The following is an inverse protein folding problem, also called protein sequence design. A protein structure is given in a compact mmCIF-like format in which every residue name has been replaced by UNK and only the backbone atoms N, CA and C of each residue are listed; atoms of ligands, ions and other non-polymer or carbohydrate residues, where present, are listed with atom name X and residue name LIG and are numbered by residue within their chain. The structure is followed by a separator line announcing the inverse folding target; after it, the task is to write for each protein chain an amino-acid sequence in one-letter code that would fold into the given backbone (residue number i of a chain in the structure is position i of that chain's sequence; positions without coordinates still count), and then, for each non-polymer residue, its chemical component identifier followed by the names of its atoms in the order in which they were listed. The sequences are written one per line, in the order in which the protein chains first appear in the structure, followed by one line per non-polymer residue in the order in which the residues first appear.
data_IF_770522662620
#
_entry.id   IF_770522662620
#
_cell.length_a   1.000
_cell.length_b   1.000
_cell.length_c   1.000
_cell.angle_alpha   90.00
_cell.angle_beta   90.00
_cell.angle_gamma   90.00
#
_symmetry.space_group_name_H-M   'P 1'
#
loop_
_entity.id
_entity.type
_entity.pdbx_description
1 polymer ?
#
# COMPACT_ATOMS: atom_id res chain seq x y z
N UNK A 1 -29.81 -11.23 -41.51
CA UNK A 1 -31.06 -12.16 -40.74
C UNK A 1 -31.56 -10.94 -39.52
N UNK A 2 -32.87 -10.43 -39.83
CA UNK A 2 -33.73 -9.65 -38.95
C UNK A 2 -34.32 -10.17 -37.67
N UNK A 3 -33.63 -9.62 -36.46
CA UNK A 3 -34.80 -9.86 -35.09
C UNK A 3 -34.83 -8.64 -34.53
N UNK A 4 -35.13 -7.34 -34.78
CA UNK A 4 -36.91 -7.05 -34.44
C UNK A 4 -36.81 -7.04 -32.94
N UNK A 5 -37.17 -5.32 -32.53
CA UNK A 5 -37.62 -5.08 -31.23
C UNK A 5 -38.62 -5.45 -30.42
N UNK A 6 -38.53 -5.35 -29.13
CA UNK A 6 -39.38 -5.67 -28.52
C UNK A 6 -39.22 -4.90 -26.70
N UNK A 7 -39.70 -4.34 -25.76
CA UNK A 7 -40.82 -3.16 -26.06
C UNK A 7 -40.58 -2.68 -24.41
N UNK A 8 -41.07 -1.41 -24.17
CA UNK A 8 -40.68 -0.65 -23.05
C UNK A 8 -41.41 -0.88 -22.05
N UNK A 9 -41.35 -1.11 -20.58
CA UNK A 9 -42.55 -0.89 -19.64
C UNK A 9 -41.68 -0.06 -18.58
N UNK A 10 -41.93 1.55 -19.02
CA UNK A 10 -41.92 2.28 -17.63
C UNK A 10 -42.74 1.64 -16.65
N UNK A 11 -42.43 2.05 -15.11
CA UNK A 11 -43.26 2.57 -13.95
C UNK A 11 -42.77 3.40 -12.78
N UNK A 12 -43.05 4.83 -12.99
CA UNK A 12 -42.96 5.89 -12.06
C UNK A 12 -43.46 5.42 -11.34
N UNK A 13 -42.95 5.40 -9.61
CA UNK A 13 -43.19 6.24 -8.09
C UNK A 13 -42.31 6.70 -7.63
N UNK A 14 -42.98 8.01 -7.41
CA UNK A 14 -42.32 9.14 -6.17
C UNK A 14 -42.44 8.97 -4.87
N UNK A 15 -41.58 8.98 -4.12
CA UNK A 15 -41.99 9.35 -2.47
C UNK A 15 -41.12 9.95 -1.90
N UNK A 16 -40.58 11.54 -2.14
CA UNK A 16 -41.07 12.18 -1.29
C UNK A 16 -40.27 11.72 0.35
N UNK A 17 -39.43 12.60 0.59
CA UNK A 17 -38.90 12.91 2.00
C UNK A 17 -37.78 13.79 2.58
N UNK A 18 -37.96 15.07 1.68
CA UNK A 18 -37.11 16.34 2.52
C UNK A 18 -38.38 16.62 3.45
N UNK A 19 -37.56 16.89 5.22
CA UNK A 19 -37.65 17.38 6.72
C UNK A 19 -37.05 16.41 7.20
N UNK A 20 -36.21 17.16 7.92
CA UNK A 20 -36.14 16.49 9.48
C UNK A 20 -35.17 17.87 9.62
N UNK A 21 -35.73 19.29 9.87
CA UNK A 21 -34.97 20.22 10.67
C UNK A 21 -35.09 20.29 11.82
N UNK A 22 -33.57 19.44 12.33
CA UNK A 22 -33.23 19.49 13.71
C UNK A 22 -31.95 20.28 14.36
N UNK A 23 -32.68 21.46 14.52
CA UNK A 23 -31.93 22.56 15.52
C UNK A 23 -31.05 21.78 15.84
N UNK A 24 -29.06 22.32 15.66
CA UNK A 24 -28.46 21.82 16.93
C UNK A 24 -27.46 23.08 17.30
N UNK A 25 -28.10 23.35 18.33
CA UNK A 25 -27.66 24.83 19.40
C UNK A 25 -25.89 25.19 19.24
N UNK A 26 -25.64 25.75 18.81
CA UNK A 26 -24.57 27.02 19.28
C UNK A 26 -24.15 26.61 20.84
N UNK A 27 -23.78 25.53 20.98
CA UNK A 27 -22.99 25.40 22.25
C UNK A 27 -21.12 25.22 22.05
N UNK A 28 -20.51 25.98 22.11
CA UNK A 28 -19.14 25.30 22.04
C UNK A 28 -18.62 25.27 23.62
N UNK A 29 -18.00 23.91 23.52
CA UNK A 29 -16.77 23.69 24.93
C UNK A 29 -15.82 23.64 23.81
N UNK A 30 -14.62 24.34 23.91
CA UNK A 30 -13.41 24.40 23.35
C UNK A 30 -12.46 23.23 24.02
N UNK A 31 -12.76 21.90 23.34
CA UNK A 31 -11.85 20.98 22.96
C UNK A 31 -10.68 20.98 22.18
N UNK A 32 -9.39 21.24 22.76
CA UNK A 32 -8.52 21.56 21.93
C UNK A 32 -8.49 19.73 21.12
N UNK A 33 -8.70 20.06 19.92
CA UNK A 33 -8.48 18.68 18.71
C UNK A 33 -6.81 18.34 19.04
N UNK A 34 -7.01 16.88 19.00
CA UNK A 34 -5.67 16.59 19.29
C UNK A 34 -4.79 16.86 17.68
N UNK A 35 -4.01 17.86 17.98
CA UNK A 35 -2.94 18.16 17.08
C UNK A 35 -2.48 16.87 16.85
N UNK A 36 -2.74 17.12 15.42
CA UNK A 36 -1.91 15.95 13.92
C UNK A 36 -0.49 15.68 14.22
N UNK A 37 -0.36 15.33 15.08
CA UNK A 37 1.36 14.59 15.35
C UNK A 37 1.37 13.39 15.55
N UNK A 38 0.71 12.49 15.43
CA UNK A 38 0.33 10.80 15.07
C UNK A 38 0.88 10.48 13.87
N UNK A 39 1.09 11.27 12.84
CA UNK A 39 1.41 10.34 11.33
C UNK A 39 2.74 9.96 11.11
N UNK A 40 3.73 11.30 11.94
CA UNK A 40 4.94 10.73 12.11
C UNK A 40 5.88 9.57 12.81
N UNK A 41 4.99 9.66 14.15
CA UNK A 41 5.36 7.97 14.87
C UNK A 41 4.64 6.83 13.88
N UNK A 42 3.54 7.09 13.73
CA UNK A 42 2.92 5.68 12.53
C UNK A 42 3.60 5.71 11.42
N UNK A 43 3.91 6.52 10.93
CA UNK A 43 4.98 6.74 9.39
C UNK A 43 6.21 5.32 9.89
N UNK A 44 6.95 5.77 11.26
CA UNK A 44 7.91 5.38 11.46
C UNK A 44 7.83 4.22 11.68
N UNK A 45 6.73 4.02 12.43
CA UNK A 45 6.61 2.20 13.13
C UNK A 45 5.95 1.12 11.80
N UNK A 46 5.39 1.97 10.99
CA UNK A 46 5.27 1.67 9.59
C UNK A 46 5.99 1.14 8.85
N UNK A 47 7.21 1.79 8.82
CA UNK A 47 8.25 1.43 7.68
C UNK A 47 9.52 0.78 8.85
N UNK A 48 9.40 0.52 10.10
CA UNK A 48 10.04 -0.52 10.98
C UNK A 48 9.56 -1.79 10.23
N UNK A 49 8.68 -1.88 10.23
CA UNK A 49 7.67 -3.15 9.98
C UNK A 49 8.01 -3.73 8.71
N UNK A 50 8.26 -2.97 7.58
CA UNK A 50 8.72 -2.92 6.31
C UNK A 50 10.05 -3.45 6.00
N UNK A 51 10.53 -2.33 6.69
CA UNK A 51 11.76 -2.83 6.63
C UNK A 51 12.53 -4.36 7.74
N UNK A 52 11.90 -4.52 8.29
CA UNK A 52 12.11 -5.62 8.85
C UNK A 52 11.87 -6.86 7.86
N UNK A 53 10.62 -6.83 6.50
CA UNK A 53 10.07 -7.53 5.69
C UNK A 53 10.85 -7.70 5.09
N UNK A 54 11.57 -6.64 4.30
CA UNK A 54 12.95 -6.06 3.58
C UNK A 54 13.70 -7.23 3.61
N UNK A 55 14.41 -6.92 4.80
CA UNK A 55 15.89 -7.58 5.24
C UNK A 55 15.79 -9.05 5.39
N UNK A 56 14.66 -9.27 5.82
CA UNK A 56 13.86 -11.19 5.49
C UNK A 56 13.57 -11.68 4.49
N UNK A 57 13.19 -11.04 3.41
CA UNK A 57 12.52 -11.44 2.29
C UNK A 57 13.59 -10.85 0.88
N UNK A 58 14.47 -9.78 0.97
CA UNK A 58 14.91 -9.03 -0.13
C UNK A 58 16.60 -9.23 -0.22
N UNK A 59 17.05 -8.94 1.01
CA UNK A 59 18.32 -9.29 1.23
C UNK A 59 19.18 -10.20 0.92
N UNK A 60 18.64 -11.21 1.00
CA UNK A 60 18.61 -12.96 0.13
C UNK A 60 19.70 -12.64 -1.28
N UNK A 61 18.79 -11.36 -2.08
CA UNK A 61 19.26 -11.44 -3.76
C UNK A 61 19.88 -10.06 -3.84
N UNK A 62 19.39 -8.91 -2.80
CA UNK A 62 19.22 -7.66 -2.99
C UNK A 62 20.50 -6.80 -1.89
N UNK A 63 21.37 -7.62 -1.97
CA UNK A 63 22.57 -6.79 -0.78
C UNK A 63 23.97 -7.29 -1.67
N UNK A 64 24.58 -6.37 -0.80
CA UNK A 64 25.91 -6.13 -1.72
C UNK A 64 26.67 -7.03 -1.23
N UNK A 65 26.60 -7.91 -0.49
CA UNK A 65 26.96 -9.83 -0.23
C UNK A 65 25.89 -10.71 -0.77
N UNK A 66 25.02 -10.63 -1.61
CA UNK A 66 24.03 -11.44 -1.71
C UNK A 66 24.38 -13.22 -0.94
N UNK A 67 23.38 -13.32 -0.46
CA UNK A 67 24.11 -15.12 0.16
C UNK A 67 23.72 -15.90 -0.98
N UNK A 68 22.57 -15.83 -1.22
CA UNK A 68 22.20 -16.75 -2.41
C UNK A 68 22.93 -17.08 -4.02
N UNK A 69 23.55 -18.01 -4.46
CA UNK A 69 24.81 -17.68 -5.34
C UNK A 69 23.72 -17.99 -6.71
N UNK A 70 22.83 -18.20 -6.76
CA UNK A 70 21.54 -18.47 -7.62
C UNK A 70 20.85 -17.06 -7.59
N UNK A 71 20.48 -16.24 -7.04
CA UNK A 71 19.96 -14.81 -6.97
C UNK A 71 20.40 -14.22 -8.60
N UNK A 72 21.47 -14.66 -9.22
CA UNK A 72 22.35 -13.97 -10.23
C UNK A 72 22.75 -12.56 -9.75
N UNK A 73 23.79 -12.28 -10.30
CA UNK A 73 24.79 -11.26 -9.84
C UNK A 73 23.55 -10.53 -10.10
N UNK A 74 23.39 -9.03 -8.98
CA UNK A 74 22.64 -8.27 -9.37
C UNK A 74 23.30 -6.83 -10.23
N UNK A 75 22.62 -8.09 -11.93
CA UNK A 75 22.96 -6.88 -12.78
C UNK A 75 22.10 -5.20 -13.12
N UNK A 76 21.22 -5.39 -11.91
CA UNK A 76 20.63 -4.14 -11.56
C UNK A 76 21.37 -3.45 -10.52
N UNK A 77 22.05 -3.81 -9.93
CA UNK A 77 23.15 -2.73 -8.77
C UNK A 77 22.12 -2.38 -7.91
N UNK A 78 21.15 -3.17 -7.65
CA UNK A 78 20.27 -2.65 -6.40
C UNK A 78 20.32 -3.81 -5.28
N UNK A 79 20.67 -2.98 -4.01
CA UNK A 79 20.94 -2.64 -2.80
C UNK A 79 19.88 -2.82 -1.74
N UNK A 80 19.84 -2.97 -0.86
CA UNK A 80 18.44 -3.24 0.42
C UNK A 80 18.94 -2.86 1.44
N UNK A 81 20.26 -2.77 2.09
CA UNK A 81 20.75 -2.77 2.93
C UNK A 81 20.31 -1.59 3.72
N UNK A 82 20.12 -0.69 3.78
CA UNK A 82 20.05 0.61 4.17
C UNK A 82 18.50 0.77 4.14
N UNK A 83 18.50 2.11 4.97
CA UNK A 83 16.67 3.02 4.93
C UNK A 83 17.14 3.97 4.17
N UNK A 84 18.09 4.50 3.49
CA UNK A 84 18.04 5.48 2.43
C UNK A 84 17.86 4.44 0.77
N UNK A 85 18.51 3.55 1.14
CA UNK A 85 18.75 2.60 0.17
C UNK A 85 16.96 1.82 -0.17
N UNK A 86 16.31 1.60 0.74
CA UNK A 86 14.92 1.24 0.70
C UNK A 86 13.95 1.76 0.27
N UNK A 87 14.20 3.31 0.69
CA UNK A 87 13.35 4.61 0.44
C UNK A 87 13.44 5.23 -0.99
N UNK A 88 14.95 4.88 -1.32
CA UNK A 88 14.91 5.54 -3.37
C UNK A 88 14.75 4.29 -3.87
N UNK A 89 14.65 2.92 -3.72
CA UNK A 89 13.61 1.95 -4.15
C UNK A 89 12.04 1.83 -4.19
N UNK A 90 11.52 2.28 -3.06
CA UNK A 90 10.45 2.20 -3.23
C UNK A 90 9.61 1.89 -4.54
N UNK A 91 9.27 2.90 -5.70
CA UNK A 91 8.68 2.68 -6.43
C UNK A 91 9.22 1.37 -7.28
N UNK A 92 10.62 1.00 -7.47
CA UNK A 92 10.83 -0.58 -8.15
C UNK A 92 10.16 -1.72 -6.77
N UNK A 93 10.59 -1.28 -5.53
CA UNK A 93 9.96 -2.57 -4.58
C UNK A 93 8.30 -2.70 -5.02
N UNK A 94 7.72 -1.41 -4.75
CA UNK A 94 6.21 -1.45 -5.48
C UNK A 94 5.86 -2.54 -6.76
N UNK A 95 6.44 -1.98 -7.71
CA UNK A 95 6.25 -2.18 -8.92
C UNK A 95 6.64 -4.07 -9.26
N UNK A 96 7.52 -4.75 -8.18
CA UNK A 96 8.15 -6.20 -8.69
C UNK A 96 7.51 -6.58 -7.74
N UNK A 97 7.27 -6.08 -6.47
CA UNK A 97 6.90 -6.71 -5.12
C UNK A 97 5.45 -7.24 -4.90
N UNK A 98 4.83 -5.77 -5.16
CA UNK A 98 3.28 -5.64 -5.07
C UNK A 98 2.41 -5.80 -6.72
N UNK A 99 3.09 -4.98 -7.47
CA UNK A 99 1.99 -5.06 -8.65
C UNK A 99 2.50 -6.31 -9.60
N UNK A 100 3.94 -6.35 -9.81
CA UNK A 100 3.93 -7.76 -11.12
C UNK A 100 4.33 -9.23 -10.21
N UNK A 101 4.16 -9.21 -8.66
CA UNK A 101 4.30 -10.05 -7.97
C UNK A 101 5.76 -11.43 -8.59
N UNK A 102 6.97 -10.39 -9.34
CA UNK A 102 7.81 -11.02 -10.14
C UNK A 102 9.17 -11.84 -8.50
N UNK A 103 8.69 -11.17 -7.78
CA UNK A 103 9.65 -10.85 -6.47
C UNK A 103 9.15 -11.64 -5.48
N UNK A 104 9.47 -12.63 -5.11
CA UNK A 104 10.85 -13.15 -5.13
C UNK A 104 10.84 -14.11 -5.82
N UNK A 105 12.03 -14.32 -6.90
CA UNK A 105 12.03 -15.10 -8.15
C UNK A 105 12.21 -16.23 -7.79
N UNK A 106 11.75 -17.37 -8.22
CA UNK A 106 11.99 -19.23 -8.15
C UNK A 106 10.44 -19.13 -7.43
N UNK A 107 9.57 -18.55 -8.21
CA UNK A 107 8.00 -19.03 -7.54
C UNK A 107 7.92 -18.63 -6.12
N UNK A 108 8.10 -17.39 -5.63
CA UNK A 108 8.60 -16.85 -4.17
C UNK A 108 9.47 -17.56 -3.43
N UNK A 109 10.55 -17.79 -3.67
CA UNK A 109 11.27 -18.34 -2.91
C UNK A 109 11.71 -17.74 -1.61
N UNK A 110 11.41 -16.71 -1.18
CA UNK A 110 11.76 -16.46 0.49
C UNK A 110 10.29 -16.13 1.11
N UNK A 111 9.59 -16.68 0.21
CA UNK A 111 7.81 -17.21 1.16
C UNK A 111 7.58 -15.34 1.55
N UNK A 112 7.57 -14.94 0.94
CA UNK A 112 7.03 -13.24 1.33
C UNK A 112 5.63 -13.60 1.04
N UNK A 113 4.32 -13.19 2.13
CA UNK A 113 3.34 -13.95 2.17
C UNK A 113 2.23 -12.24 1.54
N UNK A 114 0.87 -12.34 1.65
CA UNK A 114 0.37 -11.50 1.00
C UNK A 114 0.24 -9.96 2.03
N UNK A 115 0.38 -10.46 3.49
CA UNK A 115 -0.08 -9.27 3.84
C UNK A 115 1.42 -8.40 4.34
N UNK A 116 2.65 -9.05 4.18
CA UNK A 116 3.88 -8.54 3.54
C UNK A 116 3.79 -7.77 2.62
N UNK A 117 3.11 -7.94 1.32
CA UNK A 117 3.17 -7.10 0.32
C UNK A 117 2.22 -6.16 0.47
N UNK A 118 0.53 -6.63 1.42
CA UNK A 118 0.19 -5.29 1.58
C UNK A 118 0.61 -4.49 2.54
N UNK A 119 1.47 -4.29 3.47
CA UNK A 119 2.13 -3.61 4.34
C UNK A 119 3.19 -2.90 3.10
N UNK A 120 4.37 -3.17 2.49
CA UNK A 120 4.89 -2.50 1.41
C UNK A 120 3.85 -1.87 0.71
N UNK A 121 2.61 -2.74 0.49
CA UNK A 121 1.63 -1.25 -0.60
C UNK A 121 1.00 -0.07 0.09
N UNK A 122 0.87 -0.65 1.03
CA UNK A 122 0.25 0.73 2.03
C UNK A 122 1.76 1.58 2.63
N UNK A 123 3.15 1.30 3.00
CA UNK A 123 4.03 2.32 3.22
C UNK A 123 4.01 2.99 1.74
N UNK A 124 4.35 2.75 0.88
CA UNK A 124 4.71 3.07 -0.33
C UNK A 124 3.49 3.90 -1.04
N UNK A 125 1.99 3.75 -0.77
CA UNK A 125 0.99 4.70 -0.95
C UNK A 125 1.02 5.66 0.23
N UNK A 126 1.43 5.69 1.04
CA UNK A 126 1.58 6.78 2.31
C UNK A 126 2.85 7.71 2.14
N UNK A 127 3.51 7.49 0.66
CA UNK A 127 4.82 8.58 0.45
C UNK A 127 6.33 7.95 0.93
N UNK A 128 6.13 6.36 1.31
CA UNK A 128 7.15 5.86 1.98
C UNK A 128 8.41 6.50 2.31
N UNK A 129 7.26 7.06 3.80
CA UNK A 129 8.40 8.20 4.73
C UNK A 129 8.95 6.76 5.74
N UNK A 130 10.36 7.27 5.79
CA UNK A 130 10.89 6.64 7.09
C UNK A 130 10.99 7.46 8.06
N UNK A 131 10.50 7.74 8.63
CA UNK A 131 10.41 9.31 9.66
C UNK A 131 8.98 9.67 9.94
#
# INVERSE_FOLDING_TARGET
MKKIFSLSVVCIMLISGCDSKTTINTTTPSNPSPISSSSGTTNNANFFKVKAVITQRCTTCHATNASDPSAGSPASGISLETDAQIQSEARNIQREVVQRRTMPYQNNKTGITEDERALIGNWVSSGASIN
#
